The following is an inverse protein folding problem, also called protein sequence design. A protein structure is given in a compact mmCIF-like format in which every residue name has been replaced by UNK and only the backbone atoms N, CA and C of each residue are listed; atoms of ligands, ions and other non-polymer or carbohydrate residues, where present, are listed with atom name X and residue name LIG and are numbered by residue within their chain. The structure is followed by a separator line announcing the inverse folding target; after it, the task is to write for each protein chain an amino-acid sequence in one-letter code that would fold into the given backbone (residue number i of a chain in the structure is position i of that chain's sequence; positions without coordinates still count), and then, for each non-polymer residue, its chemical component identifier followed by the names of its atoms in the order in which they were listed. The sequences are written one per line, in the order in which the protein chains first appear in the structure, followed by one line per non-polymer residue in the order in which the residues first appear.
data_IF_015196249123
#
_entry.id   IF_015196249123
#
_cell.length_a   1.000
_cell.length_b   1.000
_cell.length_c   1.000
_cell.angle_alpha   90.00
_cell.angle_beta   90.00
_cell.angle_gamma   90.00
#
_symmetry.space_group_name_H-M   'P 1'
#
loop_
_entity.id
_entity.type
_entity.pdbx_description
1 polymer ?
#
# COMPACT_ATOMS: atom_id res chain seq x y z
N UNK A 1 25.18 1.45 13.65
CA UNK A 1 24.36 0.27 13.01
C UNK A 1 23.95 1.09 11.22
N UNK A 2 24.97 0.59 10.56
CA UNK A 2 24.23 0.87 9.07
C UNK A 2 23.46 0.31 8.42
N UNK A 3 21.69 1.01 7.90
CA UNK A 3 20.98 0.30 7.46
C UNK A 3 21.89 0.66 5.76
N UNK A 4 21.96 -0.60 5.47
CA UNK A 4 22.23 -0.72 3.78
C UNK A 4 20.84 -0.53 2.76
N UNK A 5 20.54 0.66 2.48
CA UNK A 5 19.08 0.39 1.72
C UNK A 5 18.77 2.17 1.96
N UNK A 6 19.12 2.94 0.66
CA UNK A 6 18.74 4.80 0.52
C UNK A 6 17.87 4.51 0.20
N UNK A 7 17.06 5.12 1.22
CA UNK A 7 15.23 4.79 1.13
C UNK A 7 15.93 6.85 1.01
N UNK A 8 15.29 7.17 -0.51
CA UNK A 8 15.43 8.92 -0.12
C UNK A 8 14.10 9.20 0.35
N UNK A 9 14.29 9.56 1.72
CA UNK A 9 13.42 10.68 2.25
C UNK A 9 13.43 12.14 1.75
N UNK A 10 12.77 12.52 0.94
CA UNK A 10 12.33 13.79 0.37
C UNK A 10 11.22 14.06 1.14
N UNK A 11 11.89 15.35 2.23
CA UNK A 11 10.86 15.79 3.02
C UNK A 11 10.46 17.41 1.95
N UNK A 12 9.31 17.52 2.06
CA UNK A 12 9.02 19.18 1.83
C UNK A 12 8.77 20.05 3.02
N UNK A 13 9.18 21.58 2.92
CA UNK A 13 8.99 22.18 4.32
C UNK A 13 8.13 23.12 3.21
N UNK A 14 7.05 23.61 3.89
CA UNK A 14 5.97 24.85 3.76
C UNK A 14 6.60 25.96 4.47
N UNK A 15 7.74 26.60 4.06
CA UNK A 15 8.17 27.59 4.40
C UNK A 15 7.84 29.00 3.72
N UNK A 16 7.42 30.18 4.33
CA UNK A 16 7.01 30.66 3.54
C UNK A 16 7.65 32.28 3.01
N UNK A 17 8.65 31.44 2.13
CA UNK A 17 9.79 32.82 1.45
C UNK A 17 10.38 31.35 0.10
N UNK A 18 10.05 32.45 -0.70
CA UNK A 18 10.96 32.48 -1.75
C UNK A 18 11.29 31.21 -3.09
N UNK A 19 10.15 30.30 -3.63
CA UNK A 19 10.18 29.99 -4.59
C UNK A 19 8.72 29.83 -4.89
N UNK A 20 8.01 30.16 -6.21
CA UNK A 20 6.66 30.03 -6.11
C UNK A 20 5.53 28.89 -5.93
N UNK A 21 5.87 28.40 -4.91
CA UNK A 21 5.56 26.84 -5.10
C UNK A 21 3.72 27.25 -4.40
N UNK A 22 3.45 27.58 -5.67
CA UNK A 22 1.69 26.92 -6.17
C UNK A 22 1.68 25.36 -6.31
N UNK A 23 0.13 25.07 -5.95
CA UNK A 23 -0.03 23.28 -5.96
C UNK A 23 0.65 23.14 -7.04
N UNK A 24 0.74 23.70 -8.37
CA UNK A 24 1.42 23.16 -9.54
C UNK A 24 2.67 22.27 -9.24
N UNK A 25 3.64 23.54 -8.76
CA UNK A 25 5.17 23.32 -8.27
C UNK A 25 5.20 21.63 -7.35
N UNK A 26 4.50 21.78 -6.37
CA UNK A 26 3.73 20.41 -5.94
C UNK A 26 3.62 19.02 -6.39
N UNK A 27 2.72 19.06 -6.84
CA UNK A 27 2.29 17.86 -7.40
C UNK A 27 3.45 17.83 -9.04
N UNK A 28 4.23 18.71 -9.28
CA UNK A 28 5.40 18.15 -10.11
C UNK A 28 6.41 17.31 -9.17
N UNK A 29 6.42 17.55 -8.17
CA UNK A 29 7.49 16.53 -6.95
C UNK A 29 6.91 15.34 -7.21
N UNK A 30 5.79 15.34 -6.79
CA UNK A 30 4.93 13.98 -6.06
C UNK A 30 5.19 13.06 -7.64
N UNK A 31 5.33 13.75 -8.84
CA UNK A 31 5.24 13.03 -9.86
C UNK A 31 6.75 12.31 -10.48
N UNK A 32 7.72 13.63 -10.03
CA UNK A 32 9.15 13.05 -9.58
C UNK A 32 9.46 11.73 -8.77
N UNK A 33 8.78 11.89 -7.80
CA UNK A 33 8.86 10.68 -6.41
C UNK A 33 8.55 9.41 -7.03
N UNK A 34 7.00 9.54 -8.21
CA UNK A 34 6.78 8.39 -8.61
C UNK A 34 7.27 7.98 -9.63
N UNK A 35 8.21 8.46 -10.93
CA UNK A 35 9.21 8.26 -11.63
C UNK A 35 10.28 7.47 -11.13
N UNK A 36 10.32 7.87 -10.03
CA UNK A 36 11.98 7.60 -9.57
C UNK A 36 11.14 5.89 -8.66
N UNK A 37 10.57 5.76 -7.95
CA UNK A 37 9.26 4.80 -7.75
C UNK A 37 9.52 3.62 -9.20
N UNK A 38 8.81 3.85 -10.03
CA UNK A 38 8.84 2.93 -11.41
C UNK A 38 9.77 2.45 -12.23
N UNK A 39 11.02 3.71 -11.66
CA UNK A 39 12.57 2.98 -11.93
C UNK A 39 12.77 2.04 -10.98
N UNK A 40 11.72 1.47 -9.90
CA UNK A 40 12.43 0.60 -9.02
C UNK A 40 13.47 1.57 -7.79
N UNK A 41 13.62 2.93 -7.52
CA UNK A 41 14.03 3.59 -6.79
C UNK A 41 13.21 3.88 -5.39
N UNK A 42 13.63 3.40 -3.93
CA UNK A 42 12.89 3.11 -2.84
C UNK A 42 12.63 4.98 -2.39
N UNK A 43 11.38 5.44 -2.60
CA UNK A 43 10.99 7.05 -2.47
C UNK A 43 9.90 6.86 -1.65
N UNK A 44 10.16 7.53 -0.51
CA UNK A 44 9.03 7.79 0.59
C UNK A 44 8.95 9.44 -0.02
N UNK A 45 7.73 9.97 0.03
CA UNK A 45 6.91 11.05 -0.49
C UNK A 45 6.80 11.62 1.25
N UNK A 46 7.16 12.82 1.77
CA UNK A 46 6.73 13.43 2.85
C UNK A 46 6.35 14.68 3.14
N UNK A 47 5.42 15.10 3.09
CA UNK A 47 4.03 16.05 2.98
C UNK A 47 4.59 16.66 4.55
N UNK A 48 4.57 17.52 4.98
CA UNK A 48 5.26 18.64 5.77
C UNK A 48 3.52 19.77 5.79
N UNK A 49 3.39 19.81 6.68
CA UNK A 49 2.06 21.04 6.94
C UNK A 49 0.57 20.55 7.63
N UNK A 50 -0.65 21.35 7.39
CA UNK A 50 -1.34 21.14 8.14
C UNK A 50 -1.94 19.70 7.31
N UNK A 51 -2.32 19.06 7.93
CA UNK A 51 -2.90 17.66 7.86
C UNK A 51 -3.99 17.65 6.67
N UNK A 52 -5.07 18.49 6.97
CA UNK A 52 -6.16 18.68 5.85
C UNK A 52 -5.43 19.03 4.25
N UNK A 53 -4.07 19.90 4.48
CA UNK A 53 -3.80 20.36 2.96
C UNK A 53 -2.97 19.37 2.32
N UNK A 54 -1.99 18.43 3.75
CA UNK A 54 -1.49 17.46 3.05
C UNK A 54 -2.18 16.90 2.28
N UNK A 55 -3.22 16.43 3.13
CA UNK A 55 -3.98 15.29 2.44
C UNK A 55 -4.75 15.65 0.86
N UNK A 56 -5.41 17.18 0.90
CA UNK A 56 -5.58 17.38 -0.19
C UNK A 56 -4.85 17.48 -1.52
N UNK A 57 -3.57 18.00 -1.06
CA UNK A 57 -2.64 17.91 -2.12
C UNK A 57 -2.00 16.26 -2.78
N UNK A 58 -2.61 15.24 -1.90
CA UNK A 58 -2.01 14.00 -2.06
C UNK A 58 -3.28 13.51 -3.46
N UNK A 59 -4.57 14.10 -2.64
CA UNK A 59 -5.61 13.65 -3.28
C UNK A 59 -5.81 13.71 -4.74
N UNK A 60 -5.36 15.11 -4.64
CA UNK A 60 -5.25 16.07 -6.32
C UNK A 60 -4.63 15.57 -6.80
N UNK A 61 -3.36 14.80 -6.66
CA UNK A 61 -2.24 14.68 -7.43
C UNK A 61 -2.73 13.05 -7.57
N UNK A 62 -3.55 12.53 -6.64
CA UNK A 62 -3.93 11.00 -6.91
C UNK A 62 -4.75 10.90 -7.85
N UNK A 63 -5.72 11.30 -8.16
CA UNK A 63 -6.97 12.27 -9.21
C UNK A 63 -6.28 12.11 -10.41
N UNK A 64 -5.35 12.92 -10.28
CA UNK A 64 -4.97 13.64 -11.90
C UNK A 64 -3.90 12.53 -12.42
N UNK A 65 -3.26 11.65 -11.57
CA UNK A 65 -2.39 10.11 -11.95
C UNK A 65 -3.47 9.03 -12.71
N UNK A 66 -4.66 9.60 -12.23
CA UNK A 66 -5.91 8.45 -12.08
C UNK A 66 -6.11 6.94 -11.41
N UNK A 67 -5.42 7.21 -9.90
CA UNK A 67 -4.92 6.05 -9.58
C UNK A 67 -5.44 5.90 -7.97
N UNK A 68 -6.35 5.32 -7.97
CA UNK A 68 -6.94 5.09 -6.48
C UNK A 68 -5.80 5.27 -5.16
N UNK A 69 -6.08 5.98 -4.00
CA UNK A 69 -5.71 5.75 -2.20
C UNK A 69 -6.04 5.51 -1.46
N UNK A 70 -5.62 4.29 -0.72
CA UNK A 70 -5.46 4.44 0.60
C UNK A 70 -5.48 6.01 1.89
N UNK A 71 -6.20 6.14 2.32
CA UNK A 71 -5.71 7.36 3.56
C UNK A 71 -6.38 6.54 4.72
N UNK A 72 -5.00 6.55 5.99
CA UNK A 72 -5.11 5.75 7.20
C UNK A 72 -3.91 5.89 8.22
N UNK A 73 -4.42 6.31 9.44
CA UNK A 73 -3.52 6.89 10.45
C UNK A 73 -2.97 5.22 10.80
N UNK A 74 -1.91 5.93 11.10
CA UNK A 74 -0.54 4.71 11.28
C UNK A 74 -0.50 4.59 12.54
N UNK A 75 -0.95 3.22 12.50
CA UNK A 75 -0.99 2.49 13.97
C UNK A 75 0.17 1.24 14.18
N UNK A 76 -0.07 0.57 12.77
CA UNK A 76 0.72 -0.37 12.72
C UNK A 76 1.07 -0.70 10.97
N UNK A 77 1.91 -1.38 10.00
CA UNK A 77 1.65 -1.88 9.09
C UNK A 77 1.05 -2.40 8.76
N UNK A 78 0.25 -3.41 9.17
CA UNK A 78 -1.10 -4.55 9.04
C UNK A 78 -1.96 -3.38 8.62
N UNK A 79 -2.41 -2.54 10.02
CA UNK A 79 -3.52 -1.19 9.58
C UNK A 79 -3.48 -0.57 8.72
N UNK A 80 -2.15 -0.45 7.95
CA UNK A 80 -1.90 0.34 6.60
C UNK A 80 -2.52 -0.71 5.50
N UNK A 81 -2.28 -2.05 5.44
CA UNK A 81 -2.37 -2.94 4.68
C UNK A 81 -3.77 -3.09 4.49
N UNK A 82 -4.42 -3.15 5.80
CA UNK A 82 -6.02 -3.08 6.10
C UNK A 82 -6.74 -1.90 5.22
N UNK A 83 -6.14 -0.76 5.34
CA UNK A 83 -6.69 0.38 4.83
C UNK A 83 -6.60 1.09 3.31
N UNK A 84 -5.22 0.10 2.94
CA UNK A 84 -5.29 -0.03 1.23
C UNK A 84 -5.82 -0.83 0.88
N UNK A 85 -5.91 -1.95 1.29
CA UNK A 85 -7.10 -2.79 0.74
C UNK A 85 -8.69 -2.66 0.73
N UNK A 86 -9.12 -2.32 1.97
CA UNK A 86 -10.24 -1.94 1.94
C UNK A 86 -10.45 -0.30 0.26
N UNK A 87 -9.38 0.70 0.14
CA UNK A 87 -9.79 1.07 -0.94
C UNK A 87 -9.69 0.71 -1.93
N UNK A 88 -8.63 0.01 -2.34
CA UNK A 88 -9.22 -0.97 -3.23
C UNK A 88 -10.49 -1.28 -3.69
N UNK A 89 -10.90 -2.26 -2.72
CA UNK A 89 -12.02 -2.85 -2.40
C UNK A 89 -13.31 -1.83 -2.92
N UNK A 90 -13.36 -0.58 -2.62
CA UNK A 90 -14.05 0.23 -2.84
C UNK A 90 -14.39 0.46 -4.30
N UNK A 91 -13.06 0.20 -4.96
CA UNK A 91 -13.14 0.69 -6.58
C UNK A 91 -12.61 -0.28 -7.54
N UNK A 92 -12.49 -1.56 -7.00
CA UNK A 92 -11.71 -2.80 -7.94
C UNK A 92 -12.51 -4.09 -7.16
N UNK A 93 -12.93 -5.18 -7.66
CA UNK A 93 -13.18 -6.44 -7.44
C UNK A 93 -11.93 -6.92 -6.63
N UNK A 94 -11.26 -6.94 -6.15
CA UNK A 94 -10.11 -7.22 -5.47
C UNK A 94 -10.07 -8.76 -5.37
N UNK A 95 -11.22 -9.47 -5.22
CA UNK A 95 -11.79 -10.67 -4.93
C UNK A 95 -11.15 -11.51 -6.62
N UNK A 96 -11.89 -10.63 -7.55
CA UNK A 96 -12.15 -10.95 -9.06
C UNK A 96 -10.44 -11.51 -9.59
N UNK A 97 -10.12 -10.18 -9.31
CA UNK A 97 -8.42 -10.07 -9.68
C UNK A 97 -7.59 -11.09 -9.36
N UNK A 98 -7.58 -11.90 -7.71
CA UNK A 98 -6.95 -12.37 -7.37
C UNK A 98 -7.21 -13.69 -8.08
N UNK A 99 -8.31 -13.97 -7.90
CA UNK A 99 -9.17 -15.40 -8.89
C UNK A 99 -8.87 -15.40 -10.05
N UNK A 100 -8.75 -14.40 -10.74
CA UNK A 100 -7.96 -14.08 -12.17
C UNK A 100 -6.46 -14.84 -12.43
N UNK A 101 -5.97 -14.38 -11.58
CA UNK A 101 -4.28 -14.78 -11.01
C UNK A 101 -3.87 -15.77 -10.94
N UNK A 102 -4.88 -16.12 -10.00
CA UNK A 102 -5.05 -17.84 -9.51
C UNK A 102 -5.62 -18.76 -11.22
N UNK A 103 -6.39 -18.39 -11.58
CA UNK A 103 -6.81 -19.20 -12.50
C UNK A 103 -5.97 -19.13 -13.82
N UNK A 104 -5.25 -17.95 -14.40
CA UNK A 104 -3.91 -18.18 -15.10
C UNK A 104 -2.85 -18.89 -14.41
N UNK A 105 -2.96 -19.08 -13.46
CA UNK A 105 -1.29 -19.89 -12.97
C UNK A 105 -1.86 -21.45 -12.73
N UNK A 106 -3.12 -21.15 -12.67
CA UNK A 106 -3.16 -23.31 -12.70
C UNK A 106 -4.35 -23.69 -14.25
N UNK A 107 -4.11 -22.49 -14.91
CA UNK A 107 -5.23 -22.88 -16.38
C UNK A 107 -6.37 -23.47 -16.35
N UNK A 108 -6.78 -22.93 -14.99
CA UNK A 108 -8.23 -23.06 -14.98
C UNK A 108 -9.45 -21.62 -15.39
N UNK A 109 -10.63 -21.50 -15.49
CA UNK A 109 -11.24 -20.65 -15.42
C UNK A 109 -11.73 -20.03 -14.06
N UNK A 110 -11.82 -18.82 -14.30
CA UNK A 110 -12.10 -18.02 -13.00
C UNK A 110 -13.94 -18.66 -12.19
N UNK A 111 -14.65 -18.84 -13.16
CA UNK A 111 -15.58 -19.42 -12.70
C UNK A 111 -15.47 -20.82 -11.74
N UNK A 112 -14.90 -22.33 -12.36
CA UNK A 112 -14.69 -22.95 -12.05
C UNK A 112 -13.75 -23.15 -10.79
N UNK A 113 -12.50 -21.90 -10.67
CA UNK A 113 -11.84 -21.66 -9.38
C UNK A 113 -12.86 -20.64 -8.43
N UNK A 114 -14.00 -20.32 -8.53
CA UNK A 114 -15.05 -19.98 -7.81
C UNK A 114 -15.93 -20.94 -6.62
N UNK A 115 -16.45 -21.91 -8.15
CA UNK A 115 -16.94 -22.76 -7.19
C UNK A 115 -16.51 -23.88 -6.56
N UNK A 116 -15.16 -24.66 -6.91
CA UNK A 116 -14.40 -24.59 -6.39
C UNK A 116 -14.19 -24.39 -4.97
N UNK A 117 -13.79 -23.06 -4.47
CA UNK A 117 -13.57 -22.85 -3.31
C UNK A 117 -14.75 -22.60 -2.70
N UNK A 118 -15.86 -22.54 -3.03
CA UNK A 118 -17.39 -22.37 -2.40
C UNK A 118 -17.59 -23.74 -1.90
N UNK A 119 -17.29 -24.55 -2.82
CA UNK A 119 -18.26 -26.10 -2.88
C UNK A 119 -17.75 -27.42 -2.11
N UNK A 120 -15.78 -26.82 -2.27
CA UNK A 120 -15.34 -27.80 -1.10
C UNK A 120 -15.11 -28.09 -0.53
N UNK A 121 -14.56 -29.02 0.08
CA UNK A 121 -14.11 -28.93 1.80
C UNK A 121 -12.40 -28.46 2.35
N UNK A 122 -12.39 -28.12 3.66
CA UNK A 122 -10.89 -26.97 4.05
C UNK A 122 -10.20 -28.41 3.73
N UNK A 123 -9.94 -29.50 3.98
CA UNK A 123 -8.84 -30.32 3.55
C UNK A 123 -8.57 -30.34 1.72
N UNK A 124 -10.01 -30.22 0.53
CA UNK A 124 -9.36 -30.05 -0.33
C UNK A 124 -8.89 -28.61 -0.48
N UNK A 125 -9.31 -27.40 0.18
CA UNK A 125 -9.02 -26.23 -0.44
C UNK A 125 -7.45 -26.53 -0.10
N UNK A 126 -7.03 -26.91 1.34
CA UNK A 126 -5.73 -26.74 1.67
C UNK A 126 -5.07 -27.83 1.02
N UNK A 127 -5.30 -28.65 -0.22
CA UNK A 127 -4.64 -29.24 -0.70
C UNK A 127 -4.39 -28.77 -2.17
N UNK A 128 -5.44 -28.00 -2.76
CA UNK A 128 -5.19 -26.91 -4.10
C UNK A 128 -3.93 -25.18 -3.41
N UNK A 129 -4.15 -25.09 -2.53
CA UNK A 129 -2.92 -24.09 -2.18
C UNK A 129 -2.19 -24.76 -1.94
N UNK A 130 -1.27 -26.04 -1.60
CA UNK A 130 -0.55 -26.77 -1.36
C UNK A 130 0.18 -27.12 -3.02
N UNK A 131 -0.42 -27.32 -3.78
CA UNK A 131 -0.34 -27.42 -5.20
C UNK A 131 0.28 -26.27 -5.98
N UNK A 132 -0.24 -25.30 -5.69
CA UNK A 132 -0.41 -23.71 -5.59
C UNK A 132 1.16 -23.36 -5.15
N UNK A 133 1.41 -23.33 -4.34
CA UNK A 133 2.60 -22.92 -3.35
C UNK A 133 3.87 -23.36 -4.59
N UNK A 134 3.71 -24.65 -5.05
CA UNK A 134 5.01 -24.08 -6.14
C UNK A 134 4.85 -23.29 -7.33
N UNK A 135 4.16 -23.06 -7.24
CA UNK A 135 3.80 -22.51 -9.11
C UNK A 135 3.86 -20.60 -8.71
N UNK A 136 3.93 -20.23 -7.22
CA UNK A 136 4.00 -18.87 -7.17
C UNK A 136 4.28 -18.46 -5.15
N UNK A 137 5.00 -17.68 -5.13
CA UNK A 137 5.65 -17.38 -4.09
C UNK A 137 4.45 -16.52 -3.16
N UNK A 138 3.24 -15.51 -3.77
CA UNK A 138 2.54 -14.99 -3.40
C UNK A 138 1.26 -15.96 -2.77
N UNK A 139 1.50 -17.40 -3.26
CA UNK A 139 0.14 -17.89 -3.09
C UNK A 139 -0.48 -17.86 -1.91
N UNK A 140 0.12 -18.08 -0.54
CA UNK A 140 -0.25 -17.92 0.60
C UNK A 140 -0.59 -16.68 1.19
N UNK A 141 -0.29 -15.53 0.94
CA UNK A 141 -0.48 -13.99 1.28
C UNK A 141 -2.38 -13.79 0.29
N UNK A 142 -2.19 -14.38 -0.78
CA UNK A 142 -3.40 -14.13 -1.95
C UNK A 142 -4.06 -15.10 -0.96
N UNK A 143 -4.01 -16.08 -0.60
CA UNK A 143 -4.95 -17.20 0.01
C UNK A 143 -5.39 -16.15 1.75
N UNK A 144 -4.72 -15.51 2.05
CA UNK A 144 -5.02 -15.23 3.56
C UNK A 144 -5.91 -13.54 3.17
N UNK A 145 -5.83 -12.91 1.80
CA UNK A 145 -6.66 -11.83 1.66
C UNK A 145 -7.91 -12.14 0.64
N UNK A 146 -8.00 -13.58 0.25
CA UNK A 146 -9.14 -14.39 -0.24
C UNK A 146 -10.08 -14.68 1.14
N UNK A 147 -9.47 -14.92 2.20
CA UNK A 147 -10.46 -15.24 3.27
C UNK A 147 -10.58 -13.67 3.77
N UNK A 148 -9.88 -13.04 4.02
CA UNK A 148 -10.45 -11.77 4.56
C UNK A 148 -11.55 -10.87 3.59
N UNK A 149 -11.26 -10.93 2.45
CA UNK A 149 -12.39 -10.13 1.46
C UNK A 149 -13.50 -11.16 1.79
N UNK A 150 -15.05 -10.11 1.38
CA UNK A 150 -16.35 -10.71 1.48
C UNK A 150 -16.24 -11.70 0.59
N UNK A 151 -17.38 -12.29 0.15
CA UNK A 151 -17.79 -13.57 -0.94
C UNK A 151 -18.34 -12.64 -1.59
N UNK A 152 -19.05 -11.76 -1.33
CA UNK A 152 -20.12 -10.46 -2.44
C UNK A 152 -19.56 -9.33 -2.52
N UNK A 153 -19.44 -8.88 -3.59
CA UNK A 153 -19.20 -7.53 -3.37
C UNK A 153 -20.28 -6.32 -2.72
N UNK A 154 -20.19 -5.59 -2.27
CA UNK A 154 -21.14 -5.08 -1.47
C UNK A 154 -21.45 -5.03 0.04
N UNK A 155 -21.05 -6.15 0.25
CA UNK A 155 -20.92 -6.24 1.64
C UNK A 155 -19.79 -5.47 2.23
N UNK A 156 -19.54 -4.79 3.55
CA UNK A 156 -18.72 -4.37 3.93
C UNK A 156 -17.59 -4.94 4.35
N UNK A 157 -16.20 -4.86 4.31
CA UNK A 157 -15.00 -5.38 4.17
C UNK A 157 -15.01 -5.98 5.91
N UNK A 158 -15.24 -7.32 6.07
CA UNK A 158 -15.19 -8.23 7.37
C UNK A 158 -14.27 -7.53 8.62
N UNK A 159 -15.15 -7.12 10.00
CA UNK A 159 -13.99 -6.84 10.84
C UNK A 159 -12.66 -7.61 11.52
N UNK A 160 -12.55 -8.50 10.42
CA UNK A 160 -11.72 -9.70 10.81
C UNK A 160 -10.49 -8.59 10.51
N UNK A 161 -8.95 -8.83 11.12
CA UNK A 161 -8.03 -8.45 10.93
C UNK A 161 -6.98 -9.16 10.05
N UNK A 162 -5.89 -8.90 9.31
CA UNK A 162 -5.69 -9.52 8.60
C UNK A 162 -4.65 -9.84 9.64
N UNK A 163 -4.67 -11.69 10.42
CA UNK A 163 -4.09 -11.79 11.85
C UNK A 163 -2.55 -12.08 12.07
N UNK A 164 -1.61 -11.09 10.65
CA UNK A 164 -0.07 -11.42 10.49
C UNK A 164 -0.11 -9.85 11.53
N UNK A 165 0.46 -10.37 13.01
CA UNK A 165 1.73 -9.13 13.49
C UNK A 165 3.51 -8.78 12.95
N UNK A 166 3.73 -10.64 12.08
CA UNK A 166 5.04 -10.06 11.26
C UNK A 166 4.78 -9.42 10.50
N UNK A 167 5.90 -8.12 10.14
CA UNK A 167 6.10 -7.26 9.23
C UNK A 167 6.64 -7.48 7.43
N UNK A 168 7.05 -9.03 8.07
CA UNK A 168 7.61 -9.50 6.75
C UNK A 168 6.61 -10.33 5.84
N UNK A 169 5.75 -10.90 6.71
CA UNK A 169 4.53 -11.28 6.02
C UNK A 169 3.40 -10.20 5.40
N UNK A 170 3.38 -9.10 6.28
CA UNK A 170 2.60 -7.94 5.61
C UNK A 170 3.35 -7.05 4.72
N UNK A 171 4.35 -6.83 4.48
CA UNK A 171 5.25 -6.45 3.50
C UNK A 171 4.74 -7.10 1.92
N UNK A 172 4.92 -8.54 2.20
CA UNK A 172 4.79 -9.70 1.13
C UNK A 172 3.54 -9.91 0.53
N UNK A 173 2.87 -9.32 1.12
CA UNK A 173 1.08 -9.12 1.25
C UNK A 173 0.55 -8.21 0.19
N UNK A 174 1.43 -6.74 0.77
CA UNK A 174 1.69 -5.35 -0.35
C UNK A 174 2.32 -5.84 -1.63
N UNK A 175 3.58 -6.20 -1.13
CA UNK A 175 4.19 -6.99 -3.07
C UNK A 175 3.23 -8.08 -3.29
N UNK A 176 2.48 -9.02 -2.95
CA UNK A 176 1.31 -9.81 -3.83
C UNK A 176 0.38 -9.03 -4.23
N UNK A 177 -0.45 -8.30 -4.16
CA UNK A 177 -1.52 -7.74 -4.09
C UNK A 177 -1.07 -6.68 -5.24
N UNK A 178 0.19 -5.75 -4.94
CA UNK A 178 0.84 -4.68 -5.79
C UNK A 178 0.85 -5.46 -7.57
N UNK A 179 1.10 -6.86 -7.31
CA UNK A 179 1.59 -7.32 -8.82
C UNK A 179 0.11 -7.77 -9.63
N UNK A 180 -0.76 -7.97 -8.78
CA UNK A 180 -1.86 -7.69 -9.30
C UNK A 180 -2.50 -6.95 -10.57
N UNK A 181 -2.11 -5.99 -9.70
CA UNK A 181 -2.11 -4.32 -10.94
C UNK A 181 -0.86 -3.63 -11.68
N UNK A 182 -1.18 -3.18 -13.13
CA UNK A 182 -0.49 -2.91 -14.11
C UNK A 182 0.03 -1.83 -13.27
N UNK A 183 1.60 -1.49 -13.08
CA UNK A 183 2.27 -0.24 -12.57
C UNK A 183 1.80 0.86 -12.86
N UNK A 184 0.94 1.44 -13.58
CA UNK A 184 0.55 2.71 -14.19
C UNK A 184 -0.57 2.66 -13.32
N UNK A 185 -1.63 1.73 -12.72
CA UNK A 185 -2.36 1.70 -11.87
C UNK A 185 -2.42 1.42 -10.66
N UNK A 186 -1.22 1.03 -10.08
CA UNK A 186 -0.94 0.50 -8.48
C UNK A 186 -1.58 1.25 -7.43
N UNK A 187 -2.69 0.77 -7.00
CA UNK A 187 -3.40 2.25 -5.78
C UNK A 187 -2.25 2.81 -5.26
N UNK A 188 -2.62 3.88 -4.46
CA UNK A 188 -1.64 4.68 -3.63
C UNK A 188 -1.47 4.79 -2.06
N UNK A 189 -0.70 5.40 -1.08
CA UNK A 189 -0.76 5.37 0.31
C UNK A 189 -0.59 6.01 0.56
N UNK A 190 -1.37 6.71 1.73
CA UNK A 190 -0.96 7.88 2.29
C UNK A 190 -1.08 7.75 4.03
N UNK A 191 -0.42 7.41 4.10
CA UNK A 191 -0.15 7.48 5.97
C UNK A 191 -0.21 8.98 6.83
N UNK A 192 -0.96 8.87 7.64
CA UNK A 192 -0.94 10.17 8.88
C UNK A 192 -0.84 9.72 10.28
N UNK A 193 0.16 10.43 10.96
CA UNK A 193 0.89 10.19 12.03
C UNK A 193 -0.46 10.62 13.18
N UNK A 194 -0.13 10.32 14.42
CA UNK A 194 -0.82 10.37 15.18
C UNK A 194 0.02 11.87 15.80
N UNK A 195 -0.90 12.40 16.62
CA UNK A 195 -0.45 14.48 16.83
C UNK A 195 0.51 13.52 17.90
N UNK A 196 0.70 12.92 18.38
CA UNK A 196 1.72 12.19 19.56
C UNK A 196 3.21 11.89 19.26
N UNK A 197 3.03 11.05 18.11
CA UNK A 197 4.14 10.34 17.43
C UNK A 197 5.27 11.11 16.96
N UNK A 198 6.57 10.79 17.11
CA UNK A 198 7.62 11.24 16.68
C UNK A 198 8.01 10.49 15.56
N UNK A 199 7.42 9.57 15.04
CA UNK A 199 7.22 8.97 13.62
C UNK A 199 8.22 8.03 13.13
N UNK A 200 9.48 7.82 14.09
CA UNK A 200 10.47 6.88 13.51
C UNK A 200 10.24 5.47 13.47
N UNK A 201 8.89 4.63 13.98
CA UNK A 201 8.64 3.84 13.80
C UNK A 201 7.73 3.64 12.11
N UNK A 202 7.26 4.88 11.82
CA UNK A 202 6.35 4.85 10.98
C UNK A 202 6.91 5.17 9.30
N UNK A 203 8.21 5.99 10.13
CA UNK A 203 9.21 5.94 8.79
C UNK A 203 10.25 5.05 8.63
N UNK A 204 10.19 4.18 9.75
CA UNK A 204 11.21 2.82 9.06
C UNK A 204 9.60 1.85 8.41
N UNK A 205 8.81 1.61 9.02
CA UNK A 205 7.92 0.66 8.24
C UNK A 205 7.76 1.42 6.83
N UNK A 206 7.50 2.43 6.35
CA UNK A 206 6.95 3.07 5.76
C UNK A 206 8.06 3.13 4.41
N UNK A 207 9.69 3.15 5.00
CA UNK A 207 10.88 3.20 4.40
C UNK A 207 10.79 1.27 3.49
N UNK A 208 10.90 0.48 4.75
CA UNK A 208 11.03 -0.83 4.16
C UNK A 208 9.82 -1.23 3.59
N UNK A 209 8.45 -0.64 3.11
CA UNK A 209 7.63 -0.66 2.30
C UNK A 209 7.91 -0.49 0.96
N UNK A 210 8.45 1.00 1.15
CA UNK A 210 8.70 1.18 -0.29
C UNK A 210 10.32 0.70 -0.91
N UNK A 211 10.75 -0.13 0.12
CA UNK A 211 12.31 -0.62 -0.36
C UNK A 211 11.31 -2.04 -0.77
N UNK A 212 10.59 -3.04 -0.57
CA UNK A 212 9.86 -4.19 -0.83
C UNK A 212 9.05 -4.20 -2.21
N UNK A 213 8.18 -2.76 -2.06
CA UNK A 213 7.34 -2.47 -2.98
C UNK A 213 7.41 -1.13 -3.57
N UNK A 214 8.50 -0.99 -4.49
CA UNK A 214 8.81 0.57 -4.61
C UNK A 214 7.82 1.07 -5.94
N UNK A 215 6.78 -0.21 -6.58
CA UNK A 215 5.54 0.72 -7.30
C UNK A 215 4.23 1.18 -6.48
N UNK A 216 4.35 0.69 -5.28
CA UNK A 216 3.32 1.66 -4.45
C UNK A 216 3.76 3.05 -4.42
N UNK A 217 3.06 4.11 -4.48
CA UNK A 217 2.84 5.35 -4.48
C UNK A 217 2.52 5.42 -2.91
N UNK A 218 3.74 5.62 -2.22
CA UNK A 218 3.70 6.10 -0.71
C UNK A 218 4.16 7.67 -0.41
N UNK A 219 2.84 8.00 0.85
CA UNK A 219 3.67 9.46 0.98
C UNK A 219 3.05 9.14 2.98
N UNK A 220 3.95 9.79 3.34
CA UNK A 220 3.82 10.17 4.59
C UNK A 220 3.84 11.80 5.53
N UNK A 221 2.56 12.10 6.14
CA UNK A 221 1.96 13.66 6.16
C UNK A 221 2.27 13.91 7.90
N UNK A 222 3.36 14.64 8.07
CA UNK A 222 4.12 15.50 9.00
C UNK A 222 3.13 16.35 9.35
N UNK A 223 3.15 17.10 10.51
CA UNK A 223 2.90 18.52 11.09
C UNK A 223 4.12 19.42 11.35
N UNK A 224 4.01 20.37 11.07
CA UNK A 224 4.90 21.11 11.42
C UNK A 224 6.12 20.95 12.45
N UNK A 225 5.20 20.35 13.76
CA UNK A 225 6.37 20.06 14.50
C UNK A 225 6.47 18.79 14.87
N UNK A 226 5.78 17.77 14.34
CA UNK A 226 6.43 16.65 13.79
C UNK A 226 7.84 16.71 12.95
N UNK A 227 7.78 17.12 12.26
CA UNK A 227 8.88 17.57 11.29
C UNK A 227 10.25 18.13 11.54
N UNK A 228 9.76 18.94 12.36
CA UNK A 228 10.66 19.43 13.03
C UNK A 228 11.54 18.41 14.18
N UNK A 229 10.96 18.16 15.04
CA UNK A 229 11.16 16.86 15.87
C UNK A 229 12.23 15.52 14.88
N UNK A 230 11.71 15.33 13.74
CA UNK A 230 12.53 14.45 12.71
C UNK A 230 13.43 15.17 12.41
N UNK A 231 13.66 16.10 11.80
CA UNK A 231 14.87 16.93 11.43
C UNK A 231 16.34 16.96 12.57
N UNK A 232 15.74 17.01 13.57
CA UNK A 232 16.47 17.00 14.91
C UNK A 232 17.59 15.27 15.04
N UNK A 233 16.38 14.56 14.76
CA UNK A 233 16.91 13.15 14.83
C UNK A 233 17.81 12.99 14.01
N UNK A 234 17.96 13.48 13.30
CA UNK A 234 18.79 13.15 11.55
C UNK A 234 20.17 13.78 11.86
#
# INVERSE_FOLDING_TARGET
MTVQGCVYILAFEQQATAIPAGIASRIAWLDLHQSQRCQAIPTLSVLRGKVIAARQLWILWSDQAHRQTGVGVYTSIAALLETWLAAIAQHDNLRSRILQSLAALTHRPEAELTAFLVSTSDYQRQLFWQQLAPLSEDADQLRAILTWLPDSPGLEPQTKHLASEDSSTVLASFAAVARLFPQSVVPGLLALLPEDNLGEAALTALGQLVEAVPQIPVALVLTAAQGQGLLDLL
#
